data_IF_686410448636
#
_entry.id   IF_686410448636
#
_cell.length_a   1.000
_cell.length_b   1.000
_cell.length_c   1.000
_cell.angle_alpha   90.00
_cell.angle_beta   90.00
_cell.angle_gamma   90.00
#
_symmetry.space_group_name_H-M   'P 1'
#
loop_
_entity.id
_entity.type
_entity.pdbx_description
1 polymer ?
#
# COMPACT_ATOMS: atom_id res chain seq x y z
N UNK A 1 -12.50 15.33 -7.01
CA UNK A 1 -13.45 13.66 -7.52
C UNK A 1 -12.37 12.39 -7.42
N UNK A 2 -12.52 11.55 -6.59
CA UNK A 2 -11.32 10.49 -6.73
C UNK A 2 -11.63 9.50 -7.27
N UNK A 3 -10.81 8.75 -8.14
CA UNK A 3 -10.55 7.10 -8.64
C UNK A 3 -10.75 6.35 -8.43
N UNK A 4 -10.94 5.23 -8.76
CA UNK A 4 -11.43 3.86 -8.10
C UNK A 4 -9.87 3.37 -8.35
N UNK A 5 -9.37 2.47 -7.46
CA UNK A 5 -8.34 1.79 -7.15
C UNK A 5 -8.26 0.84 -8.78
N UNK A 6 -9.18 0.47 -8.81
CA UNK A 6 -9.33 -0.87 -10.49
C UNK A 6 -9.24 0.39 -11.64
N UNK A 7 -9.70 1.31 -11.98
CA UNK A 7 -9.44 2.38 -12.87
C UNK A 7 -7.51 2.39 -13.08
N UNK A 8 -7.57 2.75 -11.83
CA UNK A 8 -5.94 3.01 -12.08
C UNK A 8 -5.11 2.03 -12.35
N UNK A 9 -4.85 0.86 -11.35
CA UNK A 9 -4.15 -0.43 -11.53
C UNK A 9 -4.60 -0.63 -13.25
N UNK A 10 -5.35 -0.73 -13.57
CA UNK A 10 -5.79 -0.98 -15.24
C UNK A 10 -5.20 -0.13 -16.12
N UNK A 11 -5.25 0.71 -15.71
CA UNK A 11 -4.43 2.30 -16.71
C UNK A 11 -2.73 1.52 -16.09
N UNK A 12 -2.07 1.34 -15.20
CA UNK A 12 -1.03 1.33 -14.84
C UNK A 12 -0.67 -0.48 -15.47
N UNK A 13 -1.83 -1.42 -15.62
CA UNK A 13 -1.25 -2.69 -16.53
C UNK A 13 -1.24 -2.13 -17.39
N UNK A 14 -1.92 -1.27 -18.21
CA UNK A 14 -2.24 -0.86 -19.84
C UNK A 14 -0.80 -0.41 -20.03
N UNK A 15 0.04 0.58 -19.16
CA UNK A 15 1.04 1.12 -19.61
C UNK A 15 2.59 0.97 -18.84
N UNK A 16 2.43 -0.17 -18.21
CA UNK A 16 3.57 -0.90 -17.57
C UNK A 16 4.37 -0.29 -16.91
N UNK A 17 3.61 0.71 -15.72
CA UNK A 17 3.86 0.79 -14.58
C UNK A 17 3.24 0.20 -12.94
N UNK A 18 3.83 0.82 -12.09
CA UNK A 18 3.50 0.33 -11.00
C UNK A 18 3.14 1.54 -9.78
N UNK A 19 2.08 1.54 -9.10
CA UNK A 19 1.84 2.54 -8.41
C UNK A 19 2.12 2.80 -6.68
N UNK A 20 3.53 2.94 -6.20
CA UNK A 20 3.56 3.32 -5.08
C UNK A 20 2.07 4.03 -4.04
N UNK A 21 1.82 3.24 -3.27
CA UNK A 21 0.41 3.90 -2.37
C UNK A 21 1.46 3.75 -0.78
N UNK A 22 0.83 5.12 -0.33
CA UNK A 22 1.72 5.91 0.76
C UNK A 22 0.72 5.84 2.16
N UNK A 23 1.28 5.48 3.02
CA UNK A 23 0.36 5.60 3.84
C UNK A 23 0.32 7.03 4.67
N UNK A 24 -0.77 7.57 5.21
CA UNK A 24 -1.62 9.14 5.91
C UNK A 24 -1.49 9.00 6.59
N UNK A 25 -1.09 9.88 8.22
CA UNK A 25 -1.68 10.18 9.54
C UNK A 25 -1.63 11.31 9.78
N UNK A 26 -1.32 12.72 9.20
CA UNK A 26 -1.15 14.02 9.37
C UNK A 26 -1.33 14.95 7.85
N UNK A 27 -1.17 16.09 8.15
CA UNK A 27 -1.09 17.12 6.88
C UNK A 27 0.10 16.65 6.53
N UNK A 28 1.11 17.19 6.93
CA UNK A 28 3.02 16.99 6.32
C UNK A 28 3.05 15.49 5.43
N UNK A 29 2.46 14.77 5.86
CA UNK A 29 2.69 13.48 4.83
C UNK A 29 1.83 13.90 3.50
N UNK A 30 0.61 13.89 3.69
CA UNK A 30 -0.45 14.25 2.46
C UNK A 30 0.48 14.97 1.60
N UNK A 31 1.11 16.26 2.06
CA UNK A 31 1.80 17.35 1.54
C UNK A 31 2.50 17.08 0.74
N UNK A 32 3.14 16.19 1.59
CA UNK A 32 5.07 15.83 1.05
C UNK A 32 4.09 14.35 -0.45
N UNK A 33 3.53 13.58 -0.40
CA UNK A 33 3.06 12.87 -1.50
C UNK A 33 2.52 13.28 -2.30
N UNK A 34 1.36 14.77 -2.57
CA UNK A 34 0.81 15.86 -2.97
C UNK A 34 1.93 16.61 -4.15
N UNK A 35 2.81 16.76 -3.35
CA UNK A 35 3.96 17.88 -3.75
C UNK A 35 5.00 17.06 -5.01
N UNK A 36 4.96 15.78 -4.61
CA UNK A 36 5.54 14.53 -5.29
C UNK A 36 5.47 14.09 -6.78
N UNK A 37 3.92 14.12 -6.23
CA UNK A 37 2.58 13.75 -7.44
C UNK A 37 2.63 14.97 -8.39
N UNK A 38 2.40 15.71 -8.03
CA UNK A 38 2.62 17.53 -8.80
C UNK A 38 3.37 17.55 -9.79
N UNK A 39 4.75 17.41 -8.74
CA UNK A 39 6.45 17.78 -9.45
C UNK A 39 6.08 16.96 -10.53
N UNK A 40 5.74 15.23 -10.54
CA UNK A 40 6.23 14.44 -10.92
C UNK A 40 4.99 13.70 -11.98
N UNK A 41 3.74 14.73 -12.19
CA UNK A 41 2.54 14.39 -12.98
C UNK A 41 2.64 12.94 -12.97
N UNK A 42 2.25 12.71 -11.32
CA UNK A 42 1.99 11.17 -11.33
C UNK A 42 0.28 11.01 -10.66
N UNK A 43 -0.25 9.93 -10.94
CA UNK A 43 -1.43 9.63 -10.58
C UNK A 43 -1.21 9.06 -8.30
N UNK A 44 -2.37 9.29 -7.88
CA UNK A 44 -1.59 9.29 -6.39
C UNK A 44 -2.67 7.64 -5.68
N UNK A 45 -1.96 6.99 -4.47
CA UNK A 45 -2.89 6.08 -3.73
C UNK A 45 -2.78 6.43 -2.51
N UNK A 46 -3.63 7.12 -2.02
CA UNK A 46 -2.90 7.24 -0.47
C UNK A 46 -3.93 6.36 0.81
N UNK A 47 -3.43 5.89 1.33
CA UNK A 47 -3.99 4.90 2.35
C UNK A 47 -4.09 5.05 3.84
N UNK A 48 -5.30 4.81 4.56
CA UNK A 48 -5.39 5.16 5.92
C UNK A 48 -5.63 3.57 6.30
N UNK A 49 -4.20 3.26 7.45
CA UNK A 49 -4.38 1.93 8.33
C UNK A 49 -5.48 2.33 9.37
N UNK A 50 -5.74 1.14 10.50
CA UNK A 50 -6.55 1.28 11.49
C UNK A 50 -5.81 2.60 12.48
N UNK A 51 -3.98 2.33 12.45
CA UNK A 51 -3.27 3.49 13.49
C UNK A 51 -3.45 4.84 13.06
N UNK A 52 -3.76 4.88 12.24
CA UNK A 52 -3.80 6.43 11.06
C UNK A 52 -5.66 6.59 11.71
N UNK A 53 -6.57 5.87 11.57
CA UNK A 53 -7.76 5.74 12.05
C UNK A 53 -7.89 6.11 13.36
N UNK A 54 -6.97 5.70 14.39
CA UNK A 54 -6.59 6.04 15.80
C UNK A 54 -6.06 7.14 15.99
N UNK A 55 -4.98 7.72 14.99
CA UNK A 55 -4.48 8.32 15.46
C UNK A 55 -5.18 10.13 15.10
N UNK A 56 -5.51 10.13 13.72
CA UNK A 56 -5.72 11.30 13.19
C UNK A 56 -7.42 11.38 13.31
N UNK A 57 -8.02 10.36 13.36
CA UNK A 57 -9.75 10.09 13.31
C UNK A 57 -10.18 10.33 12.25
N UNK A 58 -11.02 9.19 11.73
CA UNK A 58 -11.58 9.38 10.04
C UNK A 58 -11.88 10.83 9.95
N UNK A 59 -12.92 11.57 10.34
CA UNK A 59 -13.18 12.77 9.36
C UNK A 59 -12.02 13.68 9.25
N UNK A 60 -10.47 13.83 9.90
CA UNK A 60 -9.43 14.60 9.49
C UNK A 60 -9.10 13.89 8.37
N UNK A 61 -8.88 12.22 8.47
CA UNK A 61 -8.07 11.66 7.10
C UNK A 61 -9.13 12.07 5.73
N UNK A 62 -10.32 11.93 6.09
CA UNK A 62 -11.51 12.57 5.09
C UNK A 62 -11.34 13.91 4.61
N UNK A 63 -11.22 14.53 5.44
CA UNK A 63 -10.85 16.22 5.05
C UNK A 63 -9.49 16.43 4.51
N UNK A 64 -8.48 16.00 4.65
CA UNK A 64 -7.09 15.83 4.18
C UNK A 64 -7.15 15.47 3.05
N UNK A 65 -7.64 14.53 2.57
CA UNK A 65 -8.12 13.99 1.08
C UNK A 65 -8.57 15.03 0.43
N UNK A 66 -9.91 15.27 0.73
CA UNK A 66 -10.67 16.48 0.36
C UNK A 66 -9.69 18.01 -0.33
N UNK A 67 -9.27 17.99 1.07
CA UNK A 67 -8.11 19.38 0.69
C UNK A 67 -7.06 18.87 -0.58
N UNK A 68 -6.65 18.16 -0.71
CA UNK A 68 -5.43 17.45 -1.22
C UNK A 68 -6.45 17.14 -3.04
N UNK A 69 -7.56 16.95 -3.22
CA UNK A 69 -7.90 16.80 -4.30
C UNK A 69 -8.58 18.10 -4.66
N UNK A 70 -8.86 19.51 -3.90
CA UNK A 70 -8.98 20.83 -4.00
C UNK A 70 -7.83 21.53 -4.65
N UNK A 71 -6.44 21.36 -3.84
CA UNK A 71 -5.10 21.87 -4.19
C UNK A 71 -4.79 21.54 -5.47
N UNK A 72 -4.96 19.83 -5.86
CA UNK A 72 -4.79 19.02 -6.65
C UNK A 72 -5.70 18.87 -7.59
N UNK A 73 -6.35 19.58 -8.45
CA UNK A 73 -7.53 19.37 -9.33
C UNK A 73 -7.28 18.12 -10.52
N UNK A 74 -6.06 18.60 -10.61
CA UNK A 74 -5.53 17.92 -12.14
C UNK A 74 -5.23 16.44 -12.10
N UNK A 75 -4.55 16.28 -11.04
CA UNK A 75 -4.30 14.78 -10.25
C UNK A 75 -4.86 13.84 -9.59
N UNK A 76 -5.13 12.37 -10.62
CA UNK A 76 -6.20 11.58 -9.95
C UNK A 76 -5.71 10.86 -8.68
N UNK A 77 -6.40 10.94 -7.70
CA UNK A 77 -6.32 10.51 -6.15
C UNK A 77 -7.09 8.78 -5.50
N UNK A 78 -6.35 8.30 -4.95
CA UNK A 78 -7.56 7.25 -4.61
C UNK A 78 -7.37 7.37 -3.26
N UNK A 79 -8.61 7.35 -2.72
CA UNK A 79 -8.26 7.34 -0.76
C UNK A 79 -8.67 5.64 -1.08
N UNK A 80 -7.42 5.05 0.00
CA UNK A 80 -7.33 3.27 0.13
C UNK A 80 -7.63 3.00 1.71
N UNK A 81 -8.35 2.49 2.24
CA UNK A 81 -8.45 1.89 3.44
C UNK A 81 -7.40 0.67 3.31
N UNK A 82 -6.37 0.59 4.30
CA UNK A 82 -5.56 -0.28 4.17
C UNK A 82 -6.19 -0.91 5.78
N UNK A 83 -5.53 -2.89 5.61
CA UNK A 83 -5.95 -3.86 5.97
C UNK A 83 -7.33 -3.71 6.87
N UNK A 84 -8.10 -3.24 6.32
CA UNK A 84 -9.75 -4.02 7.17
C UNK A 84 -10.02 -4.95 7.46
N UNK A 85 -9.88 -5.00 8.94
CA UNK A 85 -9.92 -6.18 9.99
C UNK A 85 -11.37 -7.15 9.73
N UNK A 86 -12.81 -6.09 9.57
CA UNK A 86 -13.84 -7.00 8.99
C UNK A 86 -14.80 -6.36 8.13
N UNK A 87 -15.65 -6.79 7.64
CA UNK A 87 -16.82 -6.29 6.85
C UNK A 87 -17.18 -5.07 6.67
N UNK A 88 -17.67 -4.63 8.38
CA UNK A 88 -18.26 -3.09 8.83
C UNK A 88 -17.18 -2.43 8.60
N UNK A 89 -15.85 -2.40 8.71
CA UNK A 89 -14.73 -1.51 8.85
C UNK A 89 -14.70 -0.79 7.45
N UNK A 90 -14.78 -1.59 6.38
CA UNK A 90 -14.89 -1.20 5.20
C UNK A 90 -15.99 -0.43 4.85
N UNK A 91 -17.50 -1.19 5.38
CA UNK A 91 -18.37 -0.41 5.33
C UNK A 91 -18.41 1.34 5.63
N UNK A 92 -17.83 1.49 6.82
CA UNK A 92 -17.50 2.30 7.60
C UNK A 92 -16.20 3.25 6.45
N UNK A 93 -15.74 2.78 6.40
CA UNK A 93 -14.45 3.84 4.76
C UNK A 93 -15.24 4.28 3.83
N UNK A 94 -16.16 3.36 2.96
CA UNK A 94 -17.10 3.31 1.90
C UNK A 94 -17.64 4.71 2.32
N UNK A 95 -18.87 4.68 3.57
CA UNK A 95 -19.54 5.92 3.65
C UNK A 95 -18.40 6.94 4.22
N UNK A 96 -17.44 7.01 4.57
CA UNK A 96 -16.31 8.09 4.77
C UNK A 96 -15.75 8.35 3.28
N UNK A 97 -16.50 7.59 2.52
CA UNK A 97 -16.10 8.38 0.90
C UNK A 97 -14.70 7.91 0.53
N UNK A 98 -14.46 6.39 1.13
CA UNK A 98 -13.20 6.31 0.40
C UNK A 98 -13.49 5.29 -1.00
N UNK A 99 -12.52 5.61 -2.01
CA UNK A 99 -12.22 5.05 -3.42
C UNK A 99 -12.02 3.58 -3.52
N UNK A 100 -11.63 3.20 -2.54
CA UNK A 100 -11.12 1.57 -2.07
C UNK A 100 -11.27 1.39 -1.16
N UNK A 101 -10.85 0.23 -0.89
CA UNK A 101 -10.98 -0.72 0.77
C UNK A 101 -10.03 -2.10 0.28
N UNK A 102 -9.44 -2.91 1.24
CA UNK A 102 -8.71 -3.49 1.53
C UNK A 102 -9.61 -4.82 2.55
N UNK A 103 -10.15 -5.91 2.17
CA UNK A 103 -10.41 -6.68 2.75
C UNK A 103 -9.59 -7.31 3.49
N UNK A 104 -9.05 -7.14 4.51
CA UNK A 104 -7.97 -8.43 5.17
C UNK A 104 -8.29 -9.62 5.61
N UNK A 105 -8.91 -10.49 5.13
CA UNK A 105 -9.12 -11.63 5.85
C UNK A 105 -8.30 -12.68 5.88
N UNK A 106 -7.27 -12.43 5.82
CA UNK A 106 -5.85 -13.23 6.26
C UNK A 106 -5.69 -13.75 7.30
N UNK A 107 -6.10 -12.66 7.96
CA UNK A 107 -6.18 -12.99 9.72
C UNK A 107 -7.73 -12.74 10.03
N UNK A 108 -8.21 -13.29 11.09
CA UNK A 108 -9.34 -13.29 11.67
C UNK A 108 -9.55 -11.90 12.58
N UNK A 109 -10.69 -10.95 12.66
CA UNK A 109 -11.00 -9.94 12.28
C UNK A 109 -10.23 -9.07 13.97
N UNK A 110 -9.85 -9.80 14.97
CA UNK A 110 -8.69 -9.76 15.86
C UNK A 110 -7.51 -9.35 15.21
N UNK A 111 -7.24 -8.83 14.27
CA UNK A 111 -5.80 -8.45 13.19
C UNK A 111 -4.74 -8.93 14.03
N UNK A 112 -4.45 -10.82 14.52
CA UNK A 112 -3.82 -11.25 15.06
C UNK A 112 -3.44 -12.78 14.45
N UNK A 113 -4.82 -13.56 14.60
CA UNK A 113 -4.94 -14.70 14.58
C UNK A 113 -4.77 -15.06 12.79
N UNK A 114 -3.99 -15.86 12.45
CA UNK A 114 -4.33 -16.36 11.20
C UNK A 114 -5.49 -17.37 10.44
N UNK A 115 -6.37 -16.33 9.50
CA UNK A 115 -7.57 -17.45 8.89
C UNK A 115 -7.67 -18.28 8.02
N UNK A 116 -8.78 -19.01 7.98
CA UNK A 116 -9.05 -19.96 7.04
C UNK A 116 -9.19 -19.66 5.73
N UNK A 117 -8.99 -20.11 4.90
CA UNK A 117 -9.11 -20.07 3.35
C UNK A 117 -10.83 -19.37 2.77
N UNK A 118 -11.33 -20.56 3.76
CA UNK A 118 -13.02 -20.47 4.02
C UNK A 118 -13.35 -19.11 4.62
N UNK A 119 -12.74 -18.73 5.54
CA UNK A 119 -13.40 -17.67 6.30
C UNK A 119 -12.77 -16.27 5.31
N UNK A 120 -11.72 -16.08 5.15
CA UNK A 120 -11.10 -15.24 4.30
C UNK A 120 -11.97 -14.88 2.92
N UNK A 121 -12.13 -15.92 2.04
CA UNK A 121 -13.11 -15.69 0.71
C UNK A 121 -14.37 -15.68 1.31
N UNK A 122 -15.31 -15.35 2.54
CA UNK A 122 -15.96 -15.21 2.88
C UNK A 122 -16.58 -13.87 3.17
N UNK A 123 -15.62 -13.40 3.65
CA UNK A 123 -15.97 -11.92 4.50
C UNK A 123 -15.53 -11.08 3.22
N UNK A 124 -14.52 -11.59 2.47
CA UNK A 124 -13.63 -10.70 0.94
C UNK A 124 -14.63 -10.74 0.56
N UNK A 125 -15.42 -11.93 -0.24
CA UNK A 125 -16.26 -11.68 -0.79
C UNK A 125 -17.43 -10.76 -0.81
N UNK A 126 -18.07 -10.23 0.79
CA UNK A 126 -18.77 -9.96 1.71
C UNK A 126 -18.77 -8.26 1.15
N UNK A 127 -17.35 -8.28 1.16
CA UNK A 127 -17.17 -6.86 0.88
C UNK A 127 -16.95 -6.52 -0.31
N UNK A 128 -16.42 -7.46 -1.44
CA UNK A 128 -16.56 -7.36 -3.18
C UNK A 128 -17.76 -6.94 -3.13
N UNK A 129 -18.78 -7.79 -2.43
CA UNK A 129 -20.33 -7.56 -3.34
C UNK A 129 -20.88 -5.86 -3.16
N UNK A 130 -20.02 -5.11 -1.74
CA UNK A 130 -21.02 -4.43 -1.18
C UNK A 130 -20.26 -3.22 -1.91
N UNK A 131 -18.66 -2.92 -2.15
CA UNK A 131 -18.07 -1.78 -2.45
C UNK A 131 -18.36 -1.86 -3.76
N UNK A 132 -18.43 -3.31 -5.29
CA UNK A 132 -18.95 -3.13 -5.72
C UNK A 132 -20.33 -2.38 -6.49
N UNK A 133 -20.87 -2.45 -5.82
CA UNK A 133 -22.27 -2.07 -5.79
C UNK A 133 -22.46 -0.40 -5.81
N UNK A 134 -21.41 0.27 -4.94
CA UNK A 134 -21.15 1.38 -4.81
C UNK A 134 -19.63 1.79 -6.10
N UNK A 135 -19.22 0.97 -6.68
CA UNK A 135 -18.35 1.31 -7.79
C UNK A 135 -16.73 1.53 -7.00
N UNK A 136 -16.93 1.23 -6.05
CA UNK A 136 -15.62 1.21 -4.81
C UNK A 136 -14.97 -0.28 -5.29
N UNK A 137 -13.30 -0.31 -5.70
CA UNK A 137 -12.68 -1.27 -5.74
C UNK A 137 -12.06 -2.16 -4.73
N UNK A 138 -11.92 -3.01 -4.11
CA UNK A 138 -11.69 -3.90 -3.30
C UNK A 138 -10.28 -4.65 -3.38
N UNK A 139 -9.24 -4.72 -2.55
CA UNK A 139 -8.40 -5.56 -2.31
C UNK A 139 -8.43 -6.27 -1.01
N UNK A 140 -7.95 -7.78 -1.75
CA UNK A 140 -7.87 -8.95 -0.82
C UNK A 140 -6.66 -9.35 -0.80
N UNK A 141 -6.50 -10.14 0.52
CA UNK A 141 -5.03 -10.81 1.22
C UNK A 141 -5.18 -12.37 1.11
N UNK A 142 -4.23 -12.79 0.15
CA UNK A 142 -3.98 -14.69 0.27
C UNK A 142 -2.52 -14.70 0.98
N UNK A 143 -2.63 -15.50 2.29
CA UNK A 143 -1.25 -15.99 2.39
C UNK A 143 -1.23 -15.33 3.74
N UNK A 144 -0.35 -14.95 4.65
CA UNK A 144 0.12 -13.99 5.41
C UNK A 144 1.62 -13.44 5.53
N UNK A 145 1.64 -12.13 5.38
CA UNK A 145 3.01 -11.73 5.31
C UNK A 145 3.86 -12.20 6.77
N UNK A 146 5.23 -12.38 6.27
CA UNK A 146 6.15 -12.71 7.07
C UNK A 146 7.99 -13.08 6.83
N UNK A 147 8.65 -12.22 7.27
CA UNK A 147 10.01 -13.04 7.12
C UNK A 147 10.05 -14.49 6.73
N UNK A 148 10.49 -14.79 6.25
CA UNK A 148 11.01 -16.25 5.28
C UNK A 148 12.39 -16.88 6.52
N UNK A 149 13.00 -15.87 7.08
CA UNK A 149 13.96 -15.82 7.83
C UNK A 149 13.33 -16.34 9.05
N UNK A 150 12.57 -16.00 9.71
CA UNK A 150 12.41 -15.87 11.20
C UNK A 150 10.78 -16.55 11.35
N UNK A 151 10.05 -16.64 10.69
CA UNK A 151 8.77 -16.63 10.68
C UNK A 151 7.20 -16.03 10.81
N UNK A 152 7.98 -14.40 11.17
CA UNK A 152 7.25 -13.79 12.02
C UNK A 152 6.90 -12.71 10.71
N UNK A 153 5.28 -12.19 11.42
CA UNK A 153 4.88 -11.29 10.31
C UNK A 153 5.14 -9.61 10.68
N UNK A 154 5.53 -9.02 11.69
CA UNK A 154 5.90 -8.11 12.02
C UNK A 154 4.46 -7.54 12.05
N UNK A 155 4.57 -5.88 12.89
CA UNK A 155 3.25 -5.19 12.97
C UNK A 155 3.10 -4.15 12.44
N UNK A 156 2.73 -4.01 11.28
CA UNK A 156 1.69 -2.38 11.18
C UNK A 156 0.69 -2.18 11.54
N UNK A 157 0.79 -1.07 12.73
CA UNK A 157 -0.28 0.13 13.39
C UNK A 157 -0.84 -1.30 13.98
N UNK A 158 -0.23 -2.61 14.99
CA UNK A 158 -0.90 -3.57 15.87
C UNK A 158 -1.91 -4.15 14.59
N UNK A 159 -1.14 -4.54 13.43
CA UNK A 159 -2.19 -5.57 12.61
C UNK A 159 -0.75 -6.14 12.38
N UNK A 160 -0.80 -7.77 12.33
CA UNK A 160 0.46 -8.42 12.26
C UNK A 160 -0.12 -9.79 13.00
N UNK A 161 0.09 -11.60 12.85
CA UNK A 161 0.01 -12.56 13.31
C UNK A 161 1.21 -12.25 14.25
N UNK A 162 0.03 -12.94 15.31
CA UNK A 162 1.26 -12.92 16.40
C UNK A 162 1.72 -14.80 16.47
N UNK A 163 3.65 -14.42 16.72
CA UNK A 163 4.01 -15.69 16.85
C UNK A 163 4.48 -16.37 15.79
N UNK A 164 4.77 -17.56 15.45
CA UNK A 164 5.81 -18.18 14.65
C UNK A 164 4.72 -18.61 13.24
N UNK A 165 4.54 -18.31 11.99
CA UNK A 165 3.94 -18.92 10.80
C UNK A 165 4.57 -19.68 10.37
N UNK A 166 3.83 -21.19 9.84
CA UNK A 166 4.12 -22.09 8.99
C UNK A 166 4.55 -21.46 7.97
N UNK A 167 5.37 -22.25 7.16
CA UNK A 167 6.16 -21.71 5.87
C UNK A 167 5.23 -21.17 4.61
N UNK A 168 4.06 -22.33 4.74
CA UNK A 168 3.18 -22.56 3.75
C UNK A 168 2.22 -21.58 4.06
N UNK A 169 2.05 -20.73 5.02
CA UNK A 169 1.38 -19.52 5.02
C UNK A 169 2.47 -18.33 4.60
N UNK A 170 3.67 -18.14 5.21
CA UNK A 170 4.50 -17.31 4.48
C UNK A 170 4.35 -16.81 3.17
N UNK A 171 3.49 -17.80 2.24
CA UNK A 171 4.43 -17.81 0.89
C UNK A 171 2.61 -18.79 -0.31
N UNK A 172 2.65 -17.48 -0.60
CA UNK A 172 1.27 -17.74 -1.37
C UNK A 172 1.28 -18.72 -2.98
N UNK A 173 0.70 -19.66 -2.19
CA UNK A 173 0.25 -20.49 -3.45
C UNK A 173 -0.14 -20.11 -4.99
N UNK A 174 -0.07 -20.18 -6.21
CA UNK A 174 -0.62 -20.36 -6.91
C UNK A 174 -1.49 -20.89 -7.34
N UNK A 175 -2.28 -21.96 -7.19
CA UNK A 175 -3.64 -22.34 -6.98
C UNK A 175 -5.20 -21.91 -6.39
N UNK A 176 -4.22 -21.55 -5.07
CA UNK A 176 -5.23 -20.81 -4.13
C UNK A 176 -5.22 -19.54 -4.43
N UNK A 177 -4.03 -18.72 -4.88
CA UNK A 177 -4.46 -17.30 -5.44
C UNK A 177 -5.50 -17.19 -6.77
N UNK A 178 -5.76 -18.03 -7.63
CA UNK A 178 -6.32 -18.48 -8.53
C UNK A 178 -7.79 -19.14 -8.02
N UNK A 179 -7.86 -19.61 -7.03
CA UNK A 179 -9.58 -19.96 -6.33
C UNK A 179 -9.71 -19.17 -5.73
N UNK A 180 -8.98 -18.39 -4.96
CA UNK A 180 -9.06 -16.80 -4.43
C UNK A 180 -9.82 -15.65 -5.18
N UNK A 181 -9.59 -15.45 -5.91
CA UNK A 181 -9.88 -14.74 -7.06
C UNK A 181 -10.88 -14.81 -7.74
N UNK A 182 -11.51 -16.17 -8.00
CA UNK A 182 -12.31 -16.70 -8.98
C UNK A 182 -13.93 -16.29 -8.02
N UNK A 183 -13.41 -17.07 -6.60
CA UNK A 183 -14.62 -17.11 -5.32
C UNK A 183 -15.01 -15.57 -4.72
N UNK A 184 -14.30 -14.72 -4.82
CA UNK A 184 -14.11 -13.27 -4.90
C UNK A 184 -14.28 -12.20 -5.10
N UNK A 185 -13.77 -12.32 -6.89
CA UNK A 185 -13.68 -11.40 -7.64
C UNK A 185 -13.34 -10.08 -7.03
N UNK A 186 -12.11 -9.86 -6.30
CA UNK A 186 -11.13 -8.61 -6.06
C UNK A 186 -10.82 -7.95 -7.67
N UNK A 187 -10.22 -6.82 -7.29
CA UNK A 187 -9.92 -5.79 -8.19
C UNK A 187 -8.47 -6.36 -8.08
N UNK A 188 -7.55 -6.44 -6.33
CA UNK A 188 -6.38 -6.44 -6.08
C UNK A 188 -6.08 -7.59 -5.40
N UNK A 189 -4.86 -7.97 -5.50
CA UNK A 189 -4.77 -9.51 -4.59
C UNK A 189 -2.99 -8.95 -4.21
N UNK A 190 -3.01 -8.73 -2.65
CA UNK A 190 -2.09 -8.80 -1.56
C UNK A 190 -1.73 -10.30 -1.60
N UNK A 191 -0.46 -10.44 -1.92
CA UNK A 191 0.07 -11.47 -1.82
C UNK A 191 1.38 -11.59 -0.74
N UNK A 192 1.93 -13.13 0.31
CA UNK A 192 3.04 -13.29 0.97
C UNK A 192 3.72 -13.53 -0.22
N UNK A 193 4.88 -13.21 -0.14
CA UNK A 193 6.32 -13.88 -0.52
C UNK A 193 7.27 -13.19 -0.23
N UNK A 194 7.32 -13.39 1.17
CA UNK A 194 8.72 -13.15 1.88
C UNK A 194 9.28 -11.77 2.55
N UNK A 195 7.60 -10.82 2.41
CA UNK A 195 7.71 -9.38 2.82
C UNK A 195 6.99 -9.06 4.11
N UNK A 196 7.73 -8.47 5.11
CA UNK A 196 7.00 -8.13 6.55
C UNK A 196 6.68 -6.64 6.68
N UNK A 197 6.27 -6.43 7.52
CA UNK A 197 5.94 -5.30 7.86
C UNK A 197 7.49 -4.27 8.44
N UNK A 198 6.75 -3.44 8.89
CA UNK A 198 8.27 -2.01 9.36
C UNK A 198 9.62 -2.16 8.79
N UNK A 199 10.44 -2.03 9.49
CA UNK A 199 12.38 -1.65 8.87
C UNK A 199 12.82 -2.77 9.07
N UNK A 200 12.33 -3.49 10.17
CA UNK A 200 12.85 -5.04 10.38
C UNK A 200 12.70 -6.36 9.39
N UNK A 201 13.21 -6.34 7.99
CA UNK A 201 12.09 -6.68 6.85
C UNK A 201 13.08 -8.20 7.27
N UNK A 202 14.96 -7.74 7.13
CA UNK A 202 15.91 -8.47 6.35
C UNK A 202 16.94 -8.03 7.57
N UNK A 203 17.48 -9.43 8.15
CA UNK A 203 18.63 -9.32 8.69
C UNK A 203 20.11 -9.25 7.47
N UNK A 204 19.90 -9.50 6.32
CA UNK A 204 21.25 -8.66 5.20
C UNK A 204 20.19 -8.20 4.16
N UNK A 205 20.98 -8.17 2.93
CA UNK A 205 20.34 -7.99 1.81
C UNK A 205 19.53 -8.73 1.10
N UNK A 206 18.54 -8.73 1.31
CA UNK A 206 17.55 -10.15 0.54
C UNK A 206 18.16 -10.63 -0.90
N UNK A 207 17.95 -11.70 -0.96
CA UNK A 207 18.17 -12.45 -1.90
C UNK A 207 16.75 -13.60 -2.71
N UNK A 208 16.95 -14.07 -3.81
CA UNK A 208 15.40 -15.11 -4.30
C UNK A 208 15.49 -15.83 -2.96
N UNK A 209 15.90 -16.39 -2.70
CA UNK A 209 15.40 -17.27 -1.64
C UNK A 209 14.49 -16.50 -0.56
N UNK A 210 14.97 -15.65 -0.26
CA UNK A 210 13.94 -14.88 1.26
C UNK A 210 12.97 -13.82 1.15
N UNK A 211 13.33 -13.53 -0.67
CA UNK A 211 12.02 -12.48 -1.41
C UNK A 211 11.91 -13.48 -2.63
N UNK A 212 10.65 -13.79 -2.55
CA UNK A 212 10.34 -14.99 -4.04
C UNK A 212 9.63 -14.05 -4.96
N UNK A 213 10.17 -13.52 -5.76
CA UNK A 213 9.57 -12.63 -6.98
C UNK A 213 9.33 -13.60 -7.83
N UNK A 214 9.89 -14.69 -8.23
CA UNK A 214 9.72 -15.82 -8.82
C UNK A 214 8.04 -16.41 -8.44
N UNK A 215 7.67 -16.43 -7.63
CA UNK A 215 6.10 -16.48 -7.06
C UNK A 215 5.33 -15.44 -7.75
N UNK A 216 5.82 -14.03 -7.63
CA UNK A 216 5.02 -13.47 -8.28
C UNK A 216 4.72 -13.32 -9.81
N UNK A 217 5.67 -14.21 -10.96
CA UNK A 217 5.83 -14.60 -12.06
C UNK A 217 5.01 -15.35 -12.70
N UNK A 218 5.03 -16.46 -11.37
CA UNK A 218 4.03 -17.53 -11.44
C UNK A 218 2.42 -17.39 -11.57
N UNK A 219 2.28 -16.65 -10.53
CA UNK A 219 0.75 -16.18 -10.03
C UNK A 219 0.40 -15.57 -10.88
N UNK A 220 1.14 -14.25 -11.68
CA UNK A 220 0.83 -13.50 -12.74
C UNK A 220 0.58 -14.54 -14.08
N UNK A 221 0.85 -15.13 -14.53
CA UNK A 221 0.77 -16.18 -15.31
C UNK A 221 -0.58 -16.85 -15.16
N UNK A 222 -0.78 -17.46 -14.36
CA UNK A 222 -2.57 -17.96 -13.98
C UNK A 222 -3.09 -16.94 -13.70
N UNK A 223 -2.84 -15.66 -13.23
CA UNK A 223 -4.08 -14.10 -12.96
C UNK A 223 -3.40 -13.18 -13.84
N UNK A 224 -3.59 -13.20 -15.48
CA UNK A 224 -2.85 -12.37 -15.78
C UNK A 224 -3.49 -10.86 -16.42
N UNK A 225 -4.90 -10.96 -15.73
CA UNK A 225 -5.44 -9.34 -15.39
C UNK A 225 -6.32 -9.02 -13.80
N UNK A 226 -5.50 -9.90 -12.84
CA UNK A 226 -5.88 -9.18 -11.70
C UNK A 226 -4.18 -8.41 -11.18
N UNK A 227 -4.64 -7.44 -10.18
CA UNK A 227 -3.35 -7.21 -10.01
C UNK A 227 -2.56 -6.93 -8.91
N UNK A 228 -1.65 -7.55 -9.06
CA UNK A 228 -0.88 -8.11 -7.85
C UNK A 228 -0.69 -6.34 -6.81
N UNK A 229 -0.41 -6.93 -5.57
CA UNK A 229 0.29 -5.73 -4.72
C UNK A 229 1.36 -6.13 -3.89
N UNK A 230 2.07 -5.63 -3.59
CA UNK A 230 3.36 -5.46 -2.80
C UNK A 230 3.21 -5.06 -1.70
N UNK A 231 2.72 -6.10 -0.61
CA UNK A 231 2.59 -5.32 0.97
C UNK A 231 4.29 -5.62 1.54
N UNK A 232 4.32 -4.80 2.67
CA UNK A 232 5.61 -4.19 3.16
C UNK A 232 6.69 -4.06 2.66
N UNK A 233 6.33 -3.13 1.57
CA UNK A 233 7.50 -2.87 0.36
C UNK A 233 8.64 -1.76 0.74
N UNK A 234 8.38 -1.01 2.08
CA UNK A 234 9.73 -0.29 1.53
C UNK A 234 11.09 -0.39 2.01
N UNK A 235 11.49 0.20 1.49
CA UNK A 235 13.23 0.22 1.24
C UNK A 235 14.08 0.23 1.96
N UNK A 236 13.73 0.71 3.29
CA UNK A 236 14.71 1.21 4.69
C UNK A 236 15.38 2.15 3.44
N UNK A 237 15.73 3.39 2.91
CA UNK A 237 16.89 4.08 2.89
C UNK A 237 18.02 4.38 3.55
N UNK A 238 19.28 3.63 3.31
CA UNK A 238 20.25 3.69 3.78
C UNK A 238 20.83 5.12 5.00
N UNK A 239 20.67 5.92 3.92
CA UNK A 239 21.12 7.24 3.72
C UNK A 239 20.16 8.00 5.37
N UNK A 240 18.86 7.81 5.14
CA UNK A 240 17.84 7.96 6.47
C UNK A 240 18.28 7.08 7.33
N UNK A 241 19.00 5.88 7.23
CA UNK A 241 19.07 4.93 8.57
C UNK A 241 20.25 5.92 9.50
N UNK A 242 21.05 5.71 8.37
CA UNK A 242 22.55 6.28 8.61
C UNK A 242 22.21 8.31 9.46
N UNK A 243 21.39 9.00 8.96
CA UNK A 243 20.83 10.59 9.65
C UNK A 243 20.59 9.93 11.07
N UNK A 244 19.07 9.08 10.94
CA UNK A 244 19.05 8.70 12.10
C UNK A 244 19.89 8.41 13.30
N UNK A 245 21.02 7.46 12.86
CA UNK A 245 21.89 7.12 14.26
C UNK A 245 22.83 7.84 14.52
N UNK A 246 23.15 8.61 13.44
CA UNK A 246 24.30 9.51 13.78
C UNK A 246 23.33 11.01 14.49
N UNK A 247 22.24 11.16 14.48
CA UNK A 247 21.05 12.29 14.74
C UNK A 247 20.21 12.00 16.43
N UNK A 248 21.03 10.15 17.29
CA UNK A 248 20.45 9.98 18.69
C UNK A 248 19.57 9.43 18.64
N UNK A 249 19.39 8.89 17.24
CA UNK A 249 18.20 7.35 17.11
C UNK A 249 18.92 5.94 17.34
N UNK A 250 18.36 5.16 17.30
CA UNK A 250 19.29 4.13 17.28
C UNK A 250 18.19 2.78 17.03
N UNK A 251 18.29 2.54 15.52
CA UNK A 251 17.79 1.82 14.59
C UNK A 251 18.42 0.29 14.27
N UNK A 252 19.87 0.43 14.39
CA UNK A 252 20.56 -0.61 14.33
C UNK A 252 20.86 -1.03 12.46
N UNK A 253 21.32 -2.21 12.25
CA UNK A 253 21.80 -2.40 11.30
C UNK A 253 20.10 -3.14 10.49
N UNK A 254 19.58 -2.96 9.35
CA UNK A 254 18.71 -3.07 8.83
C UNK A 254 18.50 -2.71 7.13
N UNK A 255 17.54 -3.55 6.77
CA UNK A 255 18.08 -3.86 5.41
C UNK A 255 15.79 -3.75 5.03
N UNK A 256 15.50 -3.06 3.91
CA UNK A 256 14.16 -3.60 2.79
C UNK A 256 14.22 -4.01 1.57
N UNK A 257 13.25 -4.18 1.24
CA UNK A 257 12.91 -4.41 -0.28
C UNK A 257 13.84 -3.56 -1.15
N UNK A 258 14.88 -4.47 -1.91
CA UNK A 258 15.33 -3.59 -2.97
C UNK A 258 14.61 -3.21 -4.12
N UNK A 259 14.56 -1.63 -4.38
CA UNK A 259 13.60 -1.05 -5.47
C UNK A 259 13.44 -1.46 -7.08
N UNK A 260 14.86 -2.30 -7.31
CA UNK A 260 15.44 -3.08 -8.03
C UNK A 260 13.89 -4.55 -8.32
N UNK A 261 14.05 -4.96 -7.18
CA UNK A 261 13.23 -6.73 -6.98
C UNK A 261 11.65 -5.77 -7.20
N UNK A 262 11.20 -4.55 -6.73
CA UNK A 262 10.31 -4.22 -7.11
C UNK A 262 9.59 -3.54 -8.54
N UNK A 263 10.32 -3.47 -8.89
CA UNK A 263 10.49 -2.95 -10.69
C UNK A 263 10.47 -4.73 -11.24
N UNK A 264 11.23 -5.81 -10.65
CA UNK A 264 11.13 -6.60 -11.55
C UNK A 264 9.27 -7.07 -10.85
N UNK A 265 9.02 -7.13 -9.71
CA UNK A 265 7.66 -7.71 -10.01
C UNK A 265 6.06 -6.36 -10.87
N UNK A 266 7.11 -5.53 -10.83
CA UNK A 266 6.23 -4.35 -11.62
C UNK A 266 5.94 -5.59 -13.15
N UNK A 267 7.39 -5.72 -13.30
CA UNK A 267 7.50 -6.24 -14.99
C UNK A 267 6.09 -7.13 -14.60
N UNK A 268 6.37 -7.97 -13.67
CA UNK A 268 5.08 -9.24 -13.56
C UNK A 268 4.15 -9.25 -12.75
N UNK A 269 3.44 -8.04 -13.09
CA UNK A 269 1.63 -7.89 -12.37
C UNK A 269 1.52 -7.23 -10.97
N UNK A 270 2.83 -6.73 -10.45
CA UNK A 270 2.33 -5.87 -9.66
C UNK A 270 1.69 -4.23 -9.93
N UNK A 271 1.11 -3.75 -9.49
CA UNK A 271 0.44 -2.87 -9.87
C UNK A 271 0.54 -1.88 -9.17
N UNK A 272 0.08 -2.13 -7.27
CA UNK A 272 0.64 -1.50 -6.19
C UNK A 272 1.55 -2.09 -5.31
N UNK A 273 2.04 -0.83 -4.47
CA UNK A 273 3.35 -1.29 -3.73
C UNK A 273 3.17 -0.44 -2.06
N UNK A 274 3.08 -0.85 -1.53
CA UNK A 274 3.05 -0.31 0.15
C UNK A 274 3.89 -0.05 0.62
N UNK A 275 4.22 1.28 0.67
CA UNK A 275 5.38 2.05 1.21
C UNK A 275 4.63 3.25 2.20
N UNK A 276 5.47 2.64 3.52
CA UNK A 276 5.15 3.56 5.06
C UNK A 276 6.42 3.87 5.49
N UNK A 277 7.15 2.86 6.28
CA UNK A 277 8.38 2.85 6.94
C UNK A 277 9.53 4.21 6.10
N UNK A 278 9.53 3.80 5.01
CA UNK A 278 10.47 4.52 4.28
C UNK A 278 10.24 6.25 4.34
N UNK A 279 8.70 7.02 4.45
CA UNK A 279 8.12 8.38 5.15
C UNK A 279 8.94 8.15 6.15
N UNK A 280 8.41 7.58 7.40
CA UNK A 280 8.57 7.41 8.83
C UNK A 280 9.97 7.84 9.03
N UNK A 281 11.09 7.12 8.05
CA UNK A 281 12.27 7.45 8.75
C UNK A 281 12.66 8.61 7.62
N UNK A 282 12.75 9.16 6.53
CA UNK A 282 12.98 10.34 5.80
C UNK A 282 12.26 11.72 7.12
N UNK A 283 11.04 11.20 7.54
CA UNK A 283 10.35 12.19 8.43
C UNK A 283 11.08 12.58 9.75
N UNK A 284 11.70 11.57 10.27
CA UNK A 284 12.25 11.46 11.56
C UNK A 284 13.77 11.42 11.64
N UNK A 285 14.31 11.03 10.55
CA UNK A 285 15.42 11.40 10.36
C UNK A 285 16.08 13.24 10.03
N UNK A 286 14.97 13.88 9.38
CA UNK A 286 15.24 15.13 9.27
C UNK A 286 14.50 15.89 10.23
N UNK A 287 13.64 15.58 11.03
CA UNK A 287 13.37 16.76 12.41
C UNK A 287 14.83 16.09 13.11
N UNK A 288 15.08 15.16 13.15
CA UNK A 288 16.08 14.54 14.04
C UNK A 288 17.85 15.72 13.56
N UNK A 289 17.89 15.59 12.73
CA UNK A 289 18.87 16.44 11.92
C UNK A 289 18.85 17.77 12.48
N UNK A 290 17.59 18.05 11.99
CA UNK A 290 17.52 19.50 12.22
C UNK A 290 17.17 20.65 13.49
N UNK A 291 16.63 19.21 14.57
CA UNK A 291 16.84 20.05 15.96
C UNK A 291 18.47 20.03 16.55
N UNK A 292 18.82 18.97 16.22
CA UNK A 292 20.55 19.11 16.47
C UNK A 292 21.31 20.27 16.06
N UNK A 293 20.82 20.28 14.97
CA UNK A 293 21.89 21.53 14.22
C UNK A 293 21.00 22.65 14.75
N UNK A 294 19.86 23.10 14.99
CA UNK A 294 19.43 23.98 14.67
C UNK A 294 18.61 24.45 16.30
N UNK A 295 19.65 24.19 17.50
CA UNK A 295 19.35 24.09 18.78
C UNK A 295 18.46 25.20 19.34
N UNK A 296 18.59 26.37 18.94
CA UNK A 296 17.66 27.82 19.50
C UNK A 296 16.43 28.01 18.55
N UNK A 297 16.20 27.15 17.75
CA UNK A 297 14.44 27.03 17.06
C UNK A 297 13.68 26.05 17.61
N UNK A 298 12.91 26.41 17.78
CA UNK A 298 11.50 26.11 18.49
C UNK A 298 9.89 26.33 17.68
N UNK A 299 10.39 26.73 16.22
CA UNK A 299 9.14 26.64 15.54
C UNK A 299 8.70 25.48 14.64
N UNK A 300 7.72 25.07 15.26
CA UNK A 300 7.33 23.80 14.10
C UNK A 300 8.14 23.60 12.98
N UNK A 301 7.24 24.82 12.31
CA UNK A 301 7.19 24.68 10.81
C UNK A 301 8.50 24.85 10.22
N UNK A 302 9.45 24.75 11.02
CA UNK A 302 10.92 24.94 10.33
C UNK A 302 11.09 23.46 10.25
N UNK A 303 11.04 22.56 11.35
CA UNK A 303 11.84 21.09 10.98
C UNK A 303 10.71 20.17 10.31
N UNK A 304 9.48 20.59 10.90
CA UNK A 304 7.96 19.71 9.91
C UNK A 304 8.00 19.90 8.55
N UNK A 305 8.57 21.52 8.16
CA UNK A 305 9.10 21.21 6.25
C UNK A 305 9.84 20.83 5.98
N UNK A 306 11.39 20.39 6.73
CA UNK A 306 12.27 19.87 6.21
C UNK A 306 11.53 18.30 6.08
N UNK A 307 10.92 17.74 7.23
CA UNK A 307 10.60 16.57 6.88
C UNK A 307 9.15 16.22 5.87
N UNK A 308 8.72 17.22 5.54
CA UNK A 308 7.99 17.19 4.25
C UNK A 308 8.81 17.07 3.29
N UNK A 309 9.41 17.73 3.10
CA UNK A 309 10.73 17.45 1.88
C UNK A 309 11.17 16.15 1.52
N UNK A 310 12.12 15.81 2.56
CA UNK A 310 12.50 14.95 2.73
C UNK A 310 11.27 13.40 2.08
N UNK A 311 10.20 13.64 2.79
CA UNK A 311 9.35 12.81 2.20
C UNK A 311 8.86 12.64 0.97
N UNK A 312 8.83 14.05 0.52
CA UNK A 312 8.06 14.37 -0.85
C UNK A 312 8.91 14.06 -1.79
N UNK A 313 10.56 14.37 -1.46
CA UNK A 313 11.62 14.01 -2.30
C UNK A 313 11.72 12.12 -2.54
N UNK A 314 11.32 11.31 -1.16
CA UNK A 314 11.11 9.41 -1.20
C UNK A 314 9.93 9.61 -2.24
N UNK A 315 9.23 9.96 -2.37
CA UNK A 315 8.06 9.92 -2.45
C UNK A 315 7.96 10.02 -4.43
N UNK A 316 8.84 11.09 -4.73
CA UNK A 316 9.19 11.56 -6.00
C UNK A 316 10.00 10.24 -6.62
N UNK A 317 11.01 10.00 -6.09
CA UNK A 317 11.80 8.87 -6.25
C UNK A 317 11.02 7.36 -6.50
N UNK A 318 9.98 7.20 -5.95
CA UNK A 318 8.95 5.97 -6.23
C UNK A 318 8.08 6.18 -7.15
N UNK A 319 7.99 7.47 -7.72
CA UNK A 319 7.12 7.61 -8.50
C UNK A 319 7.62 7.35 -10.33
N UNK A 320 9.10 7.88 -10.01
CA UNK A 320 9.60 7.56 -10.81
C UNK A 320 10.45 6.73 -11.52
N UNK A 321 10.74 5.56 -10.20
CA UNK A 321 11.05 4.21 -10.29
C UNK A 321 10.02 3.45 -10.66
N UNK A 322 8.95 3.35 -10.45
CA UNK A 322 7.90 2.32 -10.51
C UNK A 322 7.02 3.18 -12.21
N UNK A 323 7.67 4.18 -12.62
CA UNK A 323 7.32 4.53 -13.76
C UNK A 323 5.98 5.11 -13.99
N UNK A 324 5.29 5.42 -13.08
CA UNK A 324 4.15 6.03 -12.71
C UNK A 324 3.84 8.05 -12.99
N UNK A 325 5.57 8.75 -13.02
CA UNK A 325 5.82 9.82 -13.15
C UNK A 325 5.56 9.91 -15.01
N UNK A 326 4.66 11.18 -15.14
CA UNK A 326 4.23 11.74 -16.15
C UNK A 326 2.63 10.68 -16.77
N UNK A 327 2.07 10.38 -16.19
CA UNK A 327 0.65 9.07 -15.93
C UNK A 327 -0.26 10.18 -15.54
N UNK A 328 -0.51 10.70 -14.95
CA UNK A 328 -1.72 11.41 -13.78
C UNK A 328 -2.71 12.09 -15.40
N UNK A 329 -2.37 13.34 -15.90
CA UNK A 329 -3.26 14.02 -17.14
C UNK A 329 -3.63 13.06 -18.46
N UNK A 330 -2.93 11.58 -18.49
CA UNK A 330 -3.44 10.76 -19.46
C UNK A 330 -4.91 9.52 -18.75
N UNK A 331 -5.16 9.67 -17.33
CA UNK A 331 -5.80 9.29 -17.03
C UNK A 331 -7.56 9.77 -17.25
N UNK A 332 -8.23 9.25 -17.48
CA UNK A 332 -9.67 9.77 -17.81
C UNK A 332 -10.41 9.11 -16.83
N UNK A 333 -10.56 9.99 -15.63
CA UNK A 333 -11.34 9.49 -14.28
C UNK A 333 -12.93 9.32 -14.46
N UNK A 334 -13.22 8.36 -14.30
CA UNK A 334 -14.38 7.81 -14.60
C UNK A 334 -15.12 7.52 -13.27
N UNK A 335 -16.40 8.49 -13.24
CA UNK A 335 -17.33 8.22 -11.90
C UNK A 335 -17.54 6.85 -11.23
N UNK A 336 -17.55 6.93 -9.61
CA UNK A 336 -17.86 5.58 -8.99
C UNK A 336 -19.27 4.69 -9.55
N UNK A 337 -20.14 5.92 -10.31
CA UNK A 337 -21.32 5.31 -10.66
C UNK A 337 -21.35 4.58 -11.99
N UNK A 338 -20.07 4.99 -12.80
CA UNK A 338 -19.10 5.07 -14.28
C UNK A 338 -19.04 3.12 -13.95
N UNK A 339 -18.28 3.31 -12.72
CA UNK A 339 -17.77 1.79 -12.16
C UNK A 339 -18.54 0.76 -11.53
N UNK A 340 -19.42 1.36 -11.11
CA UNK A 340 -20.59 0.15 -10.45
C UNK A 340 -21.36 -0.54 -11.61
N UNK A 341 -22.11 0.21 -12.87
CA UNK A 341 -22.44 -0.01 -14.03
C UNK A 341 -21.61 -1.24 -14.74
N UNK A 342 -20.01 -0.89 -14.37
CA UNK A 342 -18.92 -1.94 -15.37
C UNK A 342 -18.93 -3.22 -14.44
N UNK A 343 -18.93 -2.95 -13.68
CA UNK A 343 -18.89 -4.38 -12.38
C UNK A 343 -20.15 -5.08 -12.48
N UNK A 344 -21.47 -4.09 -12.83
CA UNK A 344 -23.36 -5.05 -13.12
C UNK A 344 -22.79 -5.19 -14.30
N UNK A 345 -22.32 -5.53 -15.54
CA UNK A 345 -22.44 -5.94 -16.67
C UNK A 345 -21.37 -6.98 -16.81
N UNK A 346 -20.18 -7.28 -16.02
CA UNK A 346 -20.02 -8.53 -15.72
C UNK A 346 -18.22 -7.75 -16.59
N UNK A 347 -18.11 -6.33 -17.02
CA UNK A 347 -16.43 -5.87 -17.86
C UNK A 347 -15.53 -6.34 -17.01
N UNK A 348 -15.64 -6.15 -15.76
CA UNK A 348 -14.62 -6.08 -15.19
C UNK A 348 -13.91 -7.76 -14.18
N UNK A 349 -15.28 -8.42 -14.45
CA UNK A 349 -14.28 -9.72 -14.24
C UNK A 349 -12.87 -10.23 -14.00
N UNK A 350 -12.73 -11.19 -13.36
CA UNK A 350 -11.27 -11.62 -13.41
C UNK A 350 -10.94 -13.09 -14.12
N UNK A 351 -10.03 -12.81 -15.06
CA UNK A 351 -9.40 -13.62 -16.02
C UNK A 351 -9.12 -14.93 -15.58
N UNK A 352 -8.93 -16.23 -15.59
CA UNK A 352 -8.12 -17.03 -14.59
C UNK A 352 -7.88 -18.15 -15.72
N UNK A 353 -6.61 -18.42 -15.96
CA UNK A 353 -6.38 -19.35 -17.14
C UNK A 353 -5.66 -20.46 -16.76
#
# INVERSE_FOLDING_TARGET
MLISLRELLDHAAENNYGMPAFNVNNMEQVHAIMQAADKTNSPVIMQGSAGARGYAGEPFLRHLIIAATEMYPHIPVVMHQDHGSEPAVCLRSIQSGFSSVMMDGSLEADCKTPASFEYNVAVTKEVVKMAHAGGVSVEGELGCLGSLETGEMGEEDGHGAEGKLDLDLLLTSVEEAADFVRETNVDALAIAIGTSHGAYKFTKEPDGEILRIDRIKEIHQRLPNTHLVMHGSSSVPQEWLEIINSHGGDMGQTYGVPVSEIQEGIKNGVRKVNIDTDLRMASTGAVRKHLIENTANFDPRKFLKEATNAMSDICAARFEAFGSAGNADKIKVSSLDTMSQRYLSGELDAKIK
#
